data_IF_866517255228
#
_entry.id   IF_866517255228
#
_cell.length_a   1.000
_cell.length_b   1.000
_cell.length_c   1.000
_cell.angle_alpha   90.00
_cell.angle_beta   90.00
_cell.angle_gamma   90.00
#
_symmetry.space_group_name_H-M   'P 1'
#
loop_
_entity.id
_entity.type
_entity.pdbx_description
1 polymer ?
#
# COMPACT_ATOMS: atom_id res chain seq x y z
N UNK A 1 -22.07 -2.70 26.32
CA UNK A 1 -21.82 -4.14 26.27
C UNK A 1 -21.94 -5.02 24.78
N UNK A 2 -23.38 -4.93 23.88
CA UNK A 2 -23.85 -5.25 22.75
C UNK A 2 -22.46 -4.72 21.68
N UNK A 3 -22.13 -3.21 21.93
CA UNK A 3 -21.72 -3.05 21.08
C UNK A 3 -19.72 -3.52 20.92
N UNK A 4 -19.64 -3.67 22.40
CA UNK A 4 -18.05 -3.90 22.58
C UNK A 4 -17.89 -5.34 22.11
N UNK A 5 -18.79 -6.51 22.40
CA UNK A 5 -19.14 -7.85 21.84
C UNK A 5 -19.20 -7.49 20.32
N UNK A 6 -19.92 -6.74 19.23
CA UNK A 6 -20.33 -6.59 17.83
C UNK A 6 -18.56 -6.54 17.70
N UNK A 7 -18.27 -5.55 18.00
CA UNK A 7 -16.81 -5.22 17.86
C UNK A 7 -16.12 -6.57 17.50
N UNK A 8 -15.82 -7.12 18.89
CA UNK A 8 -14.90 -8.01 18.83
C UNK A 8 -15.41 -9.61 17.95
N UNK A 9 -16.65 -9.33 18.24
CA UNK A 9 -17.12 -10.58 16.97
C UNK A 9 -16.48 -9.88 15.38
N UNK A 10 -16.35 -8.89 15.09
CA UNK A 10 -16.46 -8.77 13.48
C UNK A 10 -14.96 -8.93 13.41
N UNK A 11 -13.77 -8.38 14.56
CA UNK A 11 -12.74 -8.19 14.37
C UNK A 11 -11.92 -9.66 14.36
N UNK A 12 -12.80 -10.42 15.24
CA UNK A 12 -12.64 -12.10 14.80
C UNK A 12 -13.07 -12.72 13.69
N UNK A 13 -14.47 -12.15 13.03
CA UNK A 13 -14.48 -12.48 11.80
C UNK A 13 -13.63 -12.18 10.60
N UNK A 14 -13.33 -10.92 10.95
CA UNK A 14 -12.02 -10.01 9.88
C UNK A 14 -11.01 -10.78 10.09
N UNK A 15 -10.33 -10.95 11.41
CA UNK A 15 -8.82 -12.22 11.24
C UNK A 15 -9.24 -13.28 10.41
N UNK A 16 -10.18 -14.19 11.03
CA UNK A 16 -10.61 -15.65 10.36
C UNK A 16 -10.47 -15.57 8.40
N UNK A 17 -11.70 -14.50 8.35
CA UNK A 17 -11.22 -14.11 6.68
C UNK A 17 -9.67 -14.19 6.15
N UNK A 18 -9.53 -12.81 6.43
CA UNK A 18 -7.79 -12.60 6.35
C UNK A 18 -7.11 -13.39 5.97
N UNK A 19 -6.98 -14.57 7.37
CA UNK A 19 -5.79 -15.33 7.45
C UNK A 19 -6.45 -16.76 6.12
N UNK A 20 -7.84 -16.84 5.76
CA UNK A 20 -8.26 -17.57 4.82
C UNK A 20 -8.05 -17.52 3.37
N UNK A 21 -7.54 -15.57 3.17
CA UNK A 21 -7.20 -15.08 2.17
C UNK A 21 -5.90 -15.01 2.00
N UNK A 22 -5.17 -14.76 3.01
CA UNK A 22 -3.18 -14.87 2.97
C UNK A 22 -3.29 -16.64 1.98
N UNK A 23 -3.71 -17.44 3.07
CA UNK A 23 -3.62 -18.68 2.49
C UNK A 23 -3.98 -19.20 0.99
N UNK A 24 -4.90 -18.72 0.47
CA UNK A 24 -5.38 -18.84 -1.14
C UNK A 24 -4.62 -18.00 -1.41
N UNK A 25 -4.11 -17.11 -1.11
CA UNK A 25 -2.88 -15.56 -1.71
C UNK A 25 -1.77 -16.41 -1.72
N UNK A 26 -0.98 -17.34 -1.06
CA UNK A 26 0.13 -18.00 -0.51
C UNK A 26 0.38 -19.35 -1.73
N UNK A 27 -1.69 -20.20 -1.70
CA UNK A 27 -1.33 -21.26 -2.39
C UNK A 27 -1.21 -19.86 -3.85
N UNK A 28 -1.78 -19.79 -4.11
CA UNK A 28 -2.02 -18.98 -5.82
C UNK A 28 -0.69 -18.17 -6.25
N UNK A 29 0.48 -18.15 -5.18
CA UNK A 29 1.63 -17.61 -5.66
C UNK A 29 2.34 -19.07 -5.81
N UNK A 30 2.15 -19.70 -4.91
CA UNK A 30 3.04 -20.51 -5.65
C UNK A 30 2.28 -22.35 -6.68
N UNK A 31 1.37 -21.68 -6.67
CA UNK A 31 1.12 -22.86 -7.79
C UNK A 31 -0.23 -21.62 -8.73
N UNK A 32 0.48 -21.75 -10.27
CA UNK A 32 0.08 -20.64 -11.11
C UNK A 32 -1.48 -21.17 -12.17
N UNK A 33 -1.73 -22.52 -11.72
CA UNK A 33 -2.84 -22.92 -11.98
C UNK A 33 -4.34 -22.71 -11.67
N UNK A 34 -4.10 -22.52 -10.40
CA UNK A 34 -5.68 -22.47 -10.04
C UNK A 34 -6.25 -21.18 -10.38
N UNK A 35 -6.83 -21.01 -11.77
CA UNK A 35 -7.83 -19.94 -12.16
C UNK A 35 -8.92 -19.59 -10.85
N UNK A 36 -9.89 -20.91 -10.47
CA UNK A 36 -10.88 -20.90 -9.15
C UNK A 36 -10.33 -20.32 -8.39
N UNK A 37 -9.13 -19.97 -7.70
CA UNK A 37 -8.72 -19.86 -6.76
C UNK A 37 -8.48 -18.06 -6.30
N UNK A 38 -8.30 -17.60 -7.25
CA UNK A 38 -8.12 -16.41 -7.65
C UNK A 38 -9.81 -15.60 -7.40
N UNK A 39 -10.46 -16.13 -8.43
CA UNK A 39 -12.22 -16.22 -7.77
C UNK A 39 -12.76 -15.77 -6.60
N UNK A 40 -12.24 -16.73 -5.93
CA UNK A 40 -12.74 -16.80 -4.55
C UNK A 40 -12.07 -16.00 -4.00
N UNK A 41 -10.48 -15.93 -3.99
CA UNK A 41 -9.97 -14.55 -3.22
C UNK A 41 -10.36 -13.52 -3.02
N UNK A 42 -10.80 -12.95 -4.26
CA UNK A 42 -11.15 -12.17 -4.42
C UNK A 42 -12.80 -11.88 -3.92
N UNK A 43 -13.50 -12.63 -3.82
CA UNK A 43 -14.89 -12.98 -3.43
C UNK A 43 -14.30 -12.34 -1.49
N UNK A 44 -13.40 -12.99 -1.25
CA UNK A 44 -12.75 -12.91 0.32
C UNK A 44 -12.93 -11.52 0.62
N UNK A 45 -11.71 -10.93 -0.30
CA UNK A 45 -11.67 -9.49 -0.03
C UNK A 45 -12.56 -8.01 -0.21
N UNK A 46 -13.63 -8.85 -1.05
CA UNK A 46 -14.84 -8.07 -1.03
C UNK A 46 -16.03 -8.31 0.53
N UNK A 47 -15.61 -9.32 0.88
CA UNK A 47 -16.07 -10.07 2.34
C UNK A 47 -15.83 -9.09 3.23
N UNK A 48 -14.35 -8.88 3.57
CA UNK A 48 -13.46 -8.10 4.22
C UNK A 48 -13.73 -7.06 4.11
N UNK A 49 -13.71 -6.22 3.04
CA UNK A 49 -13.91 -4.78 2.86
C UNK A 49 -15.72 -4.30 3.81
N UNK A 50 -16.63 -5.18 3.70
CA UNK A 50 -17.49 -4.95 4.19
C UNK A 50 -17.37 -5.70 5.68
N UNK A 51 -16.62 -6.37 6.34
CA UNK A 51 -16.55 -6.54 7.57
C UNK A 51 -15.86 -4.95 8.05
N UNK A 52 -14.88 -4.63 7.59
CA UNK A 52 -14.72 -3.58 8.05
C UNK A 52 -15.35 -2.27 7.73
N UNK A 53 -16.09 -1.93 7.20
CA UNK A 53 -16.85 -1.07 7.13
C UNK A 53 -17.98 -0.67 8.01
N UNK A 54 -18.61 -2.38 8.38
CA UNK A 54 -19.07 -2.82 9.53
C UNK A 54 -18.77 -2.06 10.91
N UNK A 55 -17.26 -2.82 11.14
CA UNK A 55 -16.34 -2.02 12.15
C UNK A 55 -16.36 -0.89 12.10
N UNK A 56 -16.41 0.08 11.02
CA UNK A 56 -16.31 1.60 11.45
C UNK A 56 -17.56 2.11 11.63
N UNK A 57 -18.36 1.80 11.28
CA UNK A 57 -20.10 2.03 11.41
C UNK A 57 -20.15 1.54 12.99
N UNK A 58 -19.79 0.65 13.91
CA UNK A 58 -20.24 0.15 15.11
C UNK A 58 -19.12 0.76 15.91
N UNK A 59 -17.95 1.61 15.32
CA UNK A 59 -17.42 2.54 16.20
C UNK A 59 -18.04 3.48 16.11
N UNK A 60 -18.00 4.08 15.14
CA UNK A 60 -18.52 5.83 14.75
C UNK A 60 -20.06 6.01 15.82
N UNK A 61 -20.86 5.32 15.72
CA UNK A 61 -22.02 4.93 16.58
C UNK A 61 -21.58 5.11 18.13
N UNK A 62 -20.72 3.92 18.25
CA UNK A 62 -20.29 3.95 20.10
C UNK A 62 -19.69 4.99 20.07
N UNK A 63 -18.28 5.30 19.47
CA UNK A 63 -17.66 6.46 20.29
C UNK A 63 -18.09 7.85 19.77
N UNK A 64 -19.60 7.94 19.24
CA UNK A 64 -20.39 9.19 18.84
C UNK A 64 -19.34 9.98 18.28
N UNK A 65 -18.18 10.15 17.55
CA UNK A 65 -17.11 10.72 16.97
C UNK A 65 -16.17 10.21 15.85
N UNK A 66 -16.00 10.04 14.56
CA UNK A 66 -15.61 9.27 13.49
C UNK A 66 -14.48 9.00 14.12
N UNK A 67 -14.25 7.44 13.79
CA UNK A 67 -13.10 6.55 14.63
C UNK A 67 -11.91 7.41 13.44
N UNK A 68 -11.11 8.05 13.82
CA UNK A 68 -9.47 8.15 13.77
C UNK A 68 -8.66 9.02 15.20
N UNK A 69 -9.21 8.97 15.80
CA UNK A 69 -8.87 9.48 17.32
C UNK A 69 -7.40 8.61 17.22
N UNK A 70 -7.11 7.73 17.41
CA UNK A 70 -6.21 6.61 17.86
C UNK A 70 -4.96 6.16 16.47
N UNK A 71 -4.63 5.34 17.02
CA UNK A 71 -3.28 4.24 16.09
C UNK A 71 -4.06 3.03 15.86
N UNK A 72 -5.56 2.34 16.38
CA UNK A 72 -6.21 1.48 16.33
C UNK A 72 -7.15 1.57 14.72
N UNK A 73 -7.73 3.12 15.22
CA UNK A 73 -8.69 3.43 14.65
C UNK A 73 -8.18 4.00 13.28
N UNK A 74 -7.35 4.51 13.40
CA UNK A 74 -6.54 5.31 11.97
C UNK A 74 -5.93 4.02 11.21
N UNK A 75 -5.72 3.06 11.45
CA UNK A 75 -5.11 1.61 11.02
C UNK A 75 -6.31 0.67 10.37
N UNK A 76 -7.65 0.81 11.15
CA UNK A 76 -8.59 0.14 10.36
C UNK A 76 -9.06 1.23 9.59
N UNK A 77 -8.91 2.43 9.27
CA UNK A 77 -9.69 3.33 8.80
C UNK A 77 -8.39 3.51 7.06
N UNK A 78 -7.04 2.83 7.25
CA UNK A 78 -6.11 3.01 6.42
C UNK A 78 -6.13 1.63 5.66
N UNK A 79 -6.40 0.61 6.60
CA UNK A 79 -6.97 -0.81 5.71
C UNK A 79 -8.25 -0.50 4.76
N UNK A 80 -9.30 0.37 5.34
CA UNK A 80 -10.70 0.21 4.61
C UNK A 80 -10.52 1.52 3.26
N UNK A 81 -9.12 2.36 3.65
CA UNK A 81 -8.95 3.24 2.03
C UNK A 81 -8.31 2.32 0.92
N UNK A 82 -7.54 1.57 1.67
CA UNK A 82 -6.59 0.45 0.83
C UNK A 82 -7.17 -0.50 -0.18
N UNK A 83 -8.80 -0.93 0.67
CA UNK A 83 -9.42 -1.74 0.20
C UNK A 83 -10.23 -1.46 -0.64
N UNK A 84 -10.97 0.40 -0.40
CA UNK A 84 -11.89 0.93 -1.36
C UNK A 84 -10.85 0.82 -2.73
N UNK A 85 -9.35 1.23 -2.93
CA UNK A 85 -8.88 1.44 -3.91
C UNK A 85 -8.14 0.03 -4.65
N UNK A 86 -8.15 -1.17 -3.96
CA UNK A 86 -8.61 -2.31 -5.19
C UNK A 86 -9.98 -2.80 -5.16
N UNK A 87 -10.80 -2.14 -4.62
CA UNK A 87 -12.22 -3.35 -5.13
C UNK A 87 -12.65 -1.88 -6.78
N UNK A 88 -11.60 -1.00 -6.95
CA UNK A 88 -12.09 0.02 -8.04
C UNK A 88 -11.75 -0.49 -9.11
N UNK A 89 -10.75 -1.33 -9.28
CA UNK A 89 -10.26 -2.01 -10.48
C UNK A 89 -10.66 -3.57 -10.89
N UNK A 90 -11.08 -4.05 -10.26
CA UNK A 90 -12.14 -5.13 -9.93
C UNK A 90 -13.54 -4.98 -10.63
N UNK A 91 -14.30 -3.94 -10.19
CA UNK A 91 -15.34 -3.59 -11.03
C UNK A 91 -15.15 -2.99 -12.30
N UNK A 92 -13.94 -2.39 -12.92
CA UNK A 92 -13.41 -2.21 -13.87
C UNK A 92 -13.24 -3.22 -14.95
N UNK A 93 -13.19 -4.42 -14.31
CA UNK A 93 -13.21 -5.65 -15.27
C UNK A 93 -11.62 -5.53 -15.79
N UNK A 94 -10.91 -4.87 -14.71
CA UNK A 94 -9.07 -4.59 -15.53
C UNK A 94 -8.74 -5.83 -14.95
N UNK A 95 -7.65 -6.02 -15.98
CA UNK A 95 -6.05 -7.13 -15.66
C UNK A 95 -5.87 -7.77 -14.21
N UNK A 96 -6.11 -9.05 -13.92
CA UNK A 96 -5.40 -9.73 -12.08
C UNK A 96 -4.74 -8.99 -11.82
N UNK A 97 -3.83 -9.28 -12.84
CA UNK A 97 -2.14 -8.52 -12.52
C UNK A 97 -2.32 -7.91 -11.19
N UNK A 98 -3.19 -6.21 -11.85
CA UNK A 98 -2.93 -5.05 -10.72
C UNK A 98 -3.77 -5.42 -9.57
N UNK A 99 -5.05 -6.24 -9.24
CA UNK A 99 -5.57 -6.49 -8.29
C UNK A 99 -4.40 -7.29 -7.37
N UNK A 100 -3.69 -8.42 -7.79
CA UNK A 100 -2.96 -9.70 -7.37
C UNK A 100 -1.99 -8.26 -6.24
N UNK A 101 -1.33 -7.23 -6.71
CA UNK A 101 -0.57 -6.63 -6.40
C UNK A 101 -1.03 -5.44 -5.49
N UNK A 102 -1.99 -5.01 -5.72
CA UNK A 102 -2.60 -4.00 -4.74
C UNK A 102 -3.85 -4.64 -3.48
N UNK A 103 -3.87 -6.62 -3.65
CA UNK A 103 -4.09 -7.23 -2.82
C UNK A 103 -3.42 -7.37 -1.45
N UNK A 104 -2.11 -7.28 -1.97
CA UNK A 104 -0.89 -7.74 -1.01
C UNK A 104 -0.88 -6.77 -0.27
N UNK A 105 -1.11 -5.27 -0.36
CA UNK A 105 -1.12 -4.17 0.45
C UNK A 105 -2.50 -4.11 1.03
N UNK A 106 -3.39 -4.19 1.12
CA UNK A 106 -4.51 -4.74 1.96
C UNK A 106 -4.31 -5.81 3.23
N UNK A 107 -4.01 -6.98 2.65
CA UNK A 107 -4.20 -8.14 2.91
C UNK A 107 -3.04 -7.46 4.26
N UNK A 108 -2.07 -7.26 4.00
CA UNK A 108 -0.45 -6.72 4.82
C UNK A 108 -1.46 -5.97 6.11
N UNK A 109 -2.07 -4.69 5.56
CA UNK A 109 -2.53 -3.97 6.42
C UNK A 109 -3.73 -4.27 7.26
N UNK A 110 -4.50 -5.45 6.85
CA UNK A 110 -5.42 -5.71 7.43
C UNK A 110 -5.49 -6.86 8.48
N UNK A 111 -4.25 -7.29 8.01
CA UNK A 111 -3.51 -8.64 9.17
C UNK A 111 -3.06 -7.93 10.28
N UNK A 112 -2.25 -6.80 10.14
CA UNK A 112 -2.02 -6.38 11.14
C UNK A 112 -2.87 -5.30 11.96
N UNK A 113 -3.83 -5.05 11.33
CA UNK A 113 -5.23 -4.08 11.71
C UNK A 113 -5.98 -5.23 13.11
N UNK A 114 -5.80 -6.49 12.66
CA UNK A 114 -6.71 -7.65 13.28
C UNK A 114 -6.23 -8.20 14.06
N UNK A 115 -4.70 -8.23 14.12
CA UNK A 115 -3.97 -8.83 14.85
C UNK A 115 -4.34 -9.01 16.42
N UNK A 116 -4.70 -8.18 16.79
CA UNK A 116 -5.23 -8.08 17.97
C UNK A 116 -3.23 -7.06 19.15
N UNK A 117 -2.52 -7.35 18.17
CA UNK A 117 -1.39 -6.43 18.92
C UNK A 117 -1.61 -5.18 19.24
N UNK A 118 -2.03 -4.15 18.41
CA UNK A 118 -2.44 -2.82 18.66
C UNK A 118 -3.61 -2.70 19.86
N UNK A 119 -4.49 -3.80 19.90
CA UNK A 119 -5.67 -3.86 21.10
C UNK A 119 -5.05 -3.70 22.89
N UNK A 120 -3.74 -4.04 23.05
CA UNK A 120 -3.69 -3.86 24.17
C UNK A 120 -3.58 -2.13 24.75
N UNK A 121 -3.51 -1.16 23.53
CA UNK A 121 -3.10 -0.10 23.41
C UNK A 121 -4.57 0.96 23.58
N UNK A 122 -5.49 -0.18 24.44
CA UNK A 122 -6.84 0.61 24.27
C UNK A 122 -7.03 0.73 25.86
N UNK A 123 -6.70 2.27 26.23
CA UNK A 123 -7.36 3.07 26.39
C UNK A 123 -7.98 3.89 25.78
N UNK A 124 -9.23 3.61 25.85
CA UNK A 124 -10.38 4.81 25.30
C UNK A 124 -10.13 6.09 26.08
N UNK A 125 -9.12 6.59 25.93
CA UNK A 125 -8.96 8.06 26.33
C UNK A 125 -9.60 9.37 25.91
N UNK A 126 -10.15 9.84 27.07
CA UNK A 126 -11.56 10.53 26.92
C UNK A 126 -10.39 11.64 26.29
N UNK A 127 -11.41 12.24 24.54
CA UNK A 127 -10.80 12.87 23.68
C UNK A 127 -10.67 14.54 24.20
N UNK A 128 -8.82 14.88 23.88
CA UNK A 128 -8.31 15.91 24.29
C UNK A 128 -8.91 16.72 23.55
N UNK A 129 -9.29 18.03 24.07
CA UNK A 129 -10.09 18.82 23.77
C UNK A 129 -9.94 19.05 22.06
N UNK A 130 -8.62 19.55 21.74
CA UNK A 130 -7.76 19.49 20.43
C UNK A 130 -8.57 18.24 19.46
N UNK A 131 -8.72 17.33 19.63
CA UNK A 131 -9.19 16.34 18.94
C UNK A 131 -10.84 16.39 18.54
N UNK A 132 -11.80 17.60 19.12
CA UNK A 132 -13.14 17.58 18.83
C UNK A 132 -13.03 18.66 17.47
N UNK A 133 -11.90 19.41 17.10
CA UNK A 133 -12.29 20.16 15.83
C UNK A 133 -12.65 19.79 14.90
N UNK A 134 -13.77 20.18 14.02
CA UNK A 134 -13.98 19.58 12.62
C UNK A 134 -12.99 19.52 11.37
N UNK A 135 -11.60 20.77 11.68
CA UNK A 135 -10.18 20.37 10.74
C UNK A 135 -9.89 19.00 10.97
N UNK A 136 -9.39 18.93 11.87
CA UNK A 136 -9.27 17.55 12.60
C UNK A 136 -9.38 16.26 11.55
N UNK A 137 -10.80 16.11 11.35
CA UNK A 137 -11.60 15.14 11.13
C UNK A 137 -11.04 15.23 9.55
N UNK A 138 -11.20 16.33 8.94
CA UNK A 138 -10.99 16.54 7.65
C UNK A 138 -9.11 16.61 7.56
N UNK A 139 -8.81 17.04 8.44
CA UNK A 139 -6.69 16.69 8.46
C UNK A 139 -6.40 15.09 8.15
N UNK A 140 -7.14 14.27 9.09
CA UNK A 140 -6.50 12.86 9.86
C UNK A 140 -7.29 11.94 8.13
N UNK A 141 -8.54 12.13 8.00
CA UNK A 141 -9.20 11.11 7.12
C UNK A 141 -8.17 11.64 5.61
N UNK A 142 -7.87 13.04 5.38
CA UNK A 142 -7.13 13.12 4.01
C UNK A 142 -5.89 12.80 3.96
N UNK A 143 -5.17 12.63 5.16
CA UNK A 143 -3.52 12.34 4.95
C UNK A 143 -3.95 10.76 5.26
N UNK A 144 -5.08 10.18 5.69
CA UNK A 144 -4.58 8.59 5.84
C UNK A 144 -5.13 7.81 4.55
N UNK A 145 -6.46 9.01 3.40
CA UNK A 145 -6.63 8.42 2.11
C UNK A 145 -5.36 8.57 1.78
N UNK A 146 -4.84 9.64 1.52
CA UNK A 146 -3.51 9.70 0.96
C UNK A 146 -2.52 8.48 1.09
N UNK A 147 -2.37 8.51 2.32
CA UNK A 147 -1.17 7.11 2.51
C UNK A 147 -1.70 5.87 2.13
N UNK A 148 -3.07 5.48 1.82
CA UNK A 148 -3.45 4.79 1.01
C UNK A 148 -3.47 4.66 -0.08
N UNK A 149 -3.62 5.99 -0.89
CA UNK A 149 -3.24 6.02 -2.43
C UNK A 149 -1.42 5.80 -2.13
N UNK A 150 -0.90 6.70 -2.30
CA UNK A 150 0.81 6.83 -2.47
C UNK A 150 0.98 5.39 -1.74
N UNK A 151 0.51 4.71 -0.62
CA UNK A 151 1.49 3.26 -0.74
C UNK A 151 1.23 2.28 -1.73
N UNK A 152 -0.13 2.32 -2.51
CA UNK A 152 -0.55 1.53 -3.41
C UNK A 152 -0.10 1.62 -4.43
N UNK A 153 0.02 3.07 -5.37
CA UNK A 153 0.83 3.43 -6.04
C UNK A 153 2.28 3.72 -6.05
N UNK A 154 2.73 3.62 -5.34
CA UNK A 154 4.47 3.28 -5.06
C UNK A 154 5.00 1.55 -4.51
N UNK A 155 3.84 0.79 -4.32
CA UNK A 155 4.03 -0.83 -4.57
C UNK A 155 3.74 -1.32 -5.86
N UNK A 156 2.68 -0.81 -7.02
CA UNK A 156 2.86 -0.42 -8.18
C UNK A 156 4.22 -0.50 -8.83
N UNK A 157 5.32 0.77 -8.11
CA UNK A 157 6.24 1.07 -8.91
C UNK A 157 7.52 0.09 -8.35
N UNK A 158 7.28 -0.22 -7.49
CA UNK A 158 8.35 -1.09 -6.43
C UNK A 158 8.21 -2.70 -7.83
N UNK A 159 6.81 -3.43 -7.80
CA UNK A 159 7.03 -4.33 -8.84
C UNK A 159 7.49 -3.84 -10.05
N UNK A 160 7.16 -2.91 -10.63
CA UNK A 160 8.17 -2.09 -11.76
C UNK A 160 9.21 -2.56 -11.88
N UNK A 161 9.78 -1.88 -10.52
CA UNK A 161 11.48 -2.15 -10.69
C UNK A 161 11.91 -3.36 -10.56
N UNK A 162 11.11 -4.18 -9.42
CA UNK A 162 11.94 -5.63 -9.72
C UNK A 162 11.76 -6.47 -11.06
N UNK A 163 10.56 -6.13 -11.80
CA UNK A 163 10.32 -6.35 -13.07
C UNK A 163 11.24 -6.09 -13.94
N UNK A 164 11.55 -5.03 -13.82
CA UNK A 164 12.95 -4.14 -14.59
C UNK A 164 14.19 -4.95 -14.10
N UNK A 165 14.38 -4.72 -13.10
CA UNK A 165 15.81 -5.49 -12.49
C UNK A 165 15.97 -6.72 -12.91
N UNK A 166 15.35 -7.84 -12.75
CA UNK A 166 15.14 -9.00 -13.70
C UNK A 166 15.40 -8.83 -14.83
N UNK A 167 14.83 -7.90 -15.52
CA UNK A 167 15.53 -8.11 -17.20
C UNK A 167 16.96 -8.19 -17.42
N UNK A 168 17.10 -6.63 -16.60
CA UNK A 168 18.70 -6.20 -17.03
C UNK A 168 19.73 -7.58 -15.95
N UNK A 169 19.63 -8.28 -14.93
CA UNK A 169 20.37 -9.24 -14.59
C UNK A 169 20.19 -10.66 -15.81
N UNK A 170 19.20 -11.08 -16.43
CA UNK A 170 19.02 -11.53 -17.01
C UNK A 170 20.03 -11.29 -18.68
N UNK A 171 19.91 -10.40 -19.21
CA UNK A 171 21.27 -9.37 -20.00
C UNK A 171 22.60 -9.28 -19.35
N UNK A 172 22.72 -9.00 -18.20
CA UNK A 172 23.75 -9.02 -17.58
C UNK A 172 24.42 -10.98 -17.45
N UNK A 173 23.17 -11.81 -17.18
CA UNK A 173 24.06 -12.99 -17.34
C UNK A 173 24.18 -13.68 -18.73
N UNK A 174 23.82 -13.40 -19.79
CA UNK A 174 23.28 -13.52 -21.29
C UNK A 174 24.76 -12.90 -21.93
N UNK A 175 25.60 -11.71 -21.51
CA UNK A 175 26.25 -10.92 -21.91
C UNK A 175 27.74 -11.54 -21.12
N UNK A 176 27.83 -12.15 -19.83
CA UNK A 176 29.01 -13.15 -19.88
C UNK A 176 28.95 -14.67 -20.62
N UNK A 177 29.68 -14.41 -21.02
CA UNK A 177 30.09 -16.04 -21.71
C UNK A 177 29.84 -17.02 -21.43
N UNK A 178 31.63 -16.69 -20.29
CA UNK A 178 32.33 -17.76 -19.71
C UNK A 178 31.18 -18.90 -18.83
N UNK A 179 30.30 -18.38 -18.18
CA UNK A 179 29.26 -19.66 -17.22
C UNK A 179 28.24 -20.29 -18.77
N UNK A 180 27.93 -19.71 -20.27
CA UNK A 180 26.91 -20.40 -20.75
C UNK A 180 27.48 -21.44 -21.58
N UNK A 181 29.03 -21.01 -21.78
CA UNK A 181 29.91 -21.72 -22.42
C UNK A 181 30.15 -23.36 -21.95
N UNK A 182 30.15 -23.82 -21.03
CA UNK A 182 30.47 -25.12 -20.07
C UNK A 182 29.40 -25.97 -20.43
N UNK A 183 28.18 -25.66 -20.57
CA UNK A 183 26.62 -26.30 -20.53
C UNK A 183 26.12 -26.61 -21.69
N UNK A 184 26.51 -26.32 -22.78
CA UNK A 184 26.17 -26.84 -24.10
C UNK A 184 27.30 -27.10 -25.61
N UNK A 185 27.64 -28.54 -25.56
CA UNK A 185 28.84 -28.41 -26.31
C UNK A 185 28.67 -29.64 -27.20
N UNK A 186 27.40 -30.19 -27.39
CA UNK A 186 26.91 -31.12 -28.19
C UNK A 186 25.21 -31.07 -28.77
N UNK A 187 25.44 -31.46 -29.98
CA UNK A 187 24.11 -31.83 -30.62
C UNK A 187 22.60 -30.61 -31.08
N UNK A 188 23.05 -29.46 -31.59
CA UNK A 188 22.54 -28.14 -31.26
C UNK A 188 22.39 -27.57 -33.33
N UNK A 189 22.76 -28.57 -34.08
CA UNK A 189 22.33 -27.56 -35.84
C UNK A 189 21.12 -27.39 -36.04
N UNK A 190 20.60 -28.92 -35.99
CA UNK A 190 19.51 -29.01 -37.22
C UNK A 190 17.78 -28.31 -35.86
N UNK A 191 18.02 -28.79 -35.02
CA UNK A 191 16.16 -28.62 -33.81
C UNK A 191 16.71 -26.77 -33.40
N UNK A 192 18.20 -26.49 -33.89
CA UNK A 192 18.26 -24.81 -33.21
C UNK A 192 17.30 -23.96 -34.42
N UNK A 193 17.24 -24.20 -35.79
CA UNK A 193 16.28 -23.04 -36.32
C UNK A 193 14.93 -23.30 -36.21
N UNK A 194 14.58 -24.12 -36.28
CA UNK A 194 13.17 -24.50 -35.81
C UNK A 194 12.66 -24.03 -34.37
N UNK A 195 13.27 -24.53 -33.58
CA UNK A 195 13.44 -23.93 -31.93
C UNK A 195 13.42 -22.60 -31.97
N UNK A 196 14.46 -22.00 -33.11
CA UNK A 196 15.02 -20.18 -32.65
C UNK A 196 13.56 -19.68 -33.30
N UNK A 197 12.96 -20.12 -34.64
CA UNK A 197 11.54 -19.26 -35.43
C UNK A 197 10.45 -19.58 -34.38
N UNK A 198 10.09 -20.34 -33.59
CA UNK A 198 9.44 -20.69 -32.33
C UNK A 198 9.50 -19.96 -31.22
N UNK A 199 10.62 -19.73 -30.90
CA UNK A 199 11.49 -19.04 -29.31
C UNK A 199 11.63 -17.72 -30.22
N UNK A 200 11.86 -17.32 -31.24
CA UNK A 200 11.32 -15.55 -31.75
C UNK A 200 9.85 -15.20 -31.66
N UNK A 201 9.40 -16.27 -32.63
CA UNK A 201 8.20 -16.03 -31.90
C UNK A 201 7.45 -15.66 -30.74
N UNK A 202 7.38 -16.84 -29.76
CA UNK A 202 7.08 -17.10 -28.47
C UNK A 202 7.69 -15.90 -27.21
N UNK A 203 9.03 -15.59 -28.10
CA UNK A 203 10.25 -13.82 -27.04
C UNK A 203 9.11 -13.45 -27.67
N UNK A 204 8.75 -12.92 -29.40
CA UNK A 204 8.41 -11.87 -29.28
C UNK A 204 6.93 -11.56 -28.11
N UNK A 205 5.84 -12.13 -28.34
CA UNK A 205 5.00 -12.54 -27.86
C UNK A 205 4.88 -12.44 -26.44
N UNK A 206 5.76 -13.17 -25.64
CA UNK A 206 6.20 -13.16 -24.31
C UNK A 206 6.38 -11.50 -24.19
N UNK A 207 7.64 -11.11 -25.02
CA UNK A 207 7.73 -9.57 -24.75
C UNK A 207 6.78 -8.94 -24.96
N UNK A 208 5.79 -8.46 -25.97
CA UNK A 208 4.49 -8.00 -26.17
C UNK A 208 3.65 -8.43 -24.60
N UNK A 209 3.45 -8.83 -24.33
CA UNK A 209 2.94 -9.10 -22.74
C UNK A 209 2.81 -8.45 -21.98
N UNK A 210 4.56 -9.00 -21.53
CA UNK A 210 5.18 -8.05 -20.43
C UNK A 210 5.38 -6.40 -20.73
N UNK A 211 5.57 -6.14 -21.86
CA UNK A 211 5.56 -4.65 -22.46
C UNK A 211 4.15 -3.90 -22.29
N UNK A 212 3.25 -4.52 -22.20
CA UNK A 212 1.76 -4.67 -21.69
C UNK A 212 2.08 -3.97 -20.63
N UNK A 213 1.57 -4.83 -19.87
CA UNK A 213 1.97 -5.36 -18.06
C UNK A 213 2.66 -3.85 -17.52
N UNK A 214 4.59 -3.48 -17.93
CA UNK A 214 5.23 -2.24 -17.66
C UNK A 214 4.43 -1.43 -18.04
N UNK A 215 4.10 -1.08 -19.08
CA UNK A 215 3.00 0.12 -19.49
C UNK A 215 1.39 0.50 -18.21
N UNK A 216 1.11 -0.71 -18.27
CA UNK A 216 -0.25 -0.96 -17.23
C UNK A 216 0.29 -0.27 -15.82
N UNK A 217 0.95 -1.09 -15.58
CA UNK A 217 1.65 -0.82 -13.84
C UNK A 217 1.95 0.59 -13.85
N UNK A 218 3.04 1.51 -14.79
CA UNK A 218 3.65 2.62 -15.12
C UNK A 218 2.21 3.11 -14.84
N UNK A 219 1.45 3.18 -15.78
CA UNK A 219 -0.14 4.18 -15.51
C UNK A 219 -0.50 4.05 -14.88
N UNK A 220 -0.88 2.79 -14.12
CA UNK A 220 -1.56 3.15 -12.86
C UNK A 220 -1.00 3.91 -11.67
N UNK A 221 0.56 3.25 -11.08
CA UNK A 221 1.26 3.76 -10.26
C UNK A 221 0.99 5.55 -10.51
N UNK A 222 1.06 6.40 -11.65
CA UNK A 222 1.17 7.48 -11.57
C UNK A 222 0.06 8.16 -11.75
N UNK A 223 -1.21 6.94 -11.89
CA UNK A 223 -2.93 7.76 -11.55
C UNK A 223 -3.01 7.78 -10.23
N UNK A 224 -2.94 6.88 -9.30
CA UNK A 224 -2.63 6.63 -8.03
C UNK A 224 -2.13 7.22 -7.11
N UNK A 225 -0.70 7.40 -7.57
CA UNK A 225 -0.06 8.68 -6.75
C UNK A 225 -0.39 10.16 -7.09
N UNK A 226 -0.56 10.42 -8.23
CA UNK A 226 -1.17 11.72 -8.42
C UNK A 226 -2.46 11.73 -7.44
N UNK A 227 -3.17 11.20 -7.25
CA UNK A 227 -4.63 11.39 -6.63
C UNK A 227 -3.96 11.21 -5.14
N UNK A 228 -3.58 10.50 -4.78
CA UNK A 228 -2.45 10.56 -3.12
C UNK A 228 -2.15 11.92 -2.40
N UNK A 229 -1.33 12.26 -4.10
CA UNK A 229 -0.62 13.85 -4.18
C UNK A 229 -1.87 14.61 -3.83
N UNK A 230 -2.87 14.93 -4.08
CA UNK A 230 -3.76 15.84 -4.37
C UNK A 230 -4.25 15.26 -2.77
N UNK A 231 -4.88 14.51 -2.22
CA UNK A 231 -5.25 13.96 -0.98
C UNK A 231 -3.77 14.72 0.33
N UNK A 232 -2.58 14.08 -0.18
CA UNK A 232 -1.65 14.79 0.63
C UNK A 232 -1.81 16.59 0.96
N UNK A 233 -1.60 17.32 -0.16
CA UNK A 233 -1.38 18.31 0.25
C UNK A 233 -2.95 18.85 0.59
N UNK A 234 -4.03 18.47 0.33
CA UNK A 234 -5.30 18.74 1.25
C UNK A 234 -5.14 18.68 2.81
N UNK A 235 -4.62 17.76 3.24
CA UNK A 235 -4.06 16.85 4.55
C UNK A 235 -3.16 18.00 5.33
N UNK A 236 -2.24 18.59 4.28
CA UNK A 236 -1.06 19.24 5.18
C UNK A 236 -2.13 20.59 5.53
N UNK A 237 -2.37 21.26 4.39
CA UNK A 237 -2.98 22.30 4.57
C UNK A 237 -4.00 22.44 5.21
N UNK A 238 -4.94 21.33 5.39
CA UNK A 238 -6.09 21.87 6.60
C UNK A 238 -5.62 20.97 7.94
N UNK A 239 -4.35 20.20 8.44
CA UNK A 239 -3.53 20.19 9.11
C UNK A 239 -2.97 21.67 9.62
N UNK A 240 -1.94 22.19 9.09
CA UNK A 240 -1.85 23.63 9.31
C UNK A 240 -2.29 24.58 10.21
N UNK A 241 -3.79 24.47 9.18
CA UNK A 241 -4.91 25.22 9.44
C UNK A 241 -5.71 24.67 11.33
N UNK A 242 -5.53 23.47 11.73
CA UNK A 242 -5.85 22.61 12.47
C UNK A 242 -5.03 23.44 14.31
N UNK A 243 -3.85 23.38 13.39
CA UNK A 243 -2.26 23.57 14.20
C UNK A 243 -2.42 24.72 14.80
N UNK A 244 -2.74 25.81 14.29
CA UNK A 244 -3.20 27.48 14.31
C UNK A 244 -4.61 27.18 15.43
N UNK A 245 -5.56 26.39 15.31
CA UNK A 245 -6.37 26.58 15.56
C UNK A 245 -6.54 25.58 17.40
N UNK A 246 -4.87 24.30 17.34
CA UNK A 246 -5.06 23.91 18.71
C UNK A 246 -3.97 24.82 19.40
N UNK A 247 -2.95 25.08 19.03
CA UNK A 247 -1.95 26.04 19.98
C UNK A 247 -1.51 26.83 19.38
N UNK A 248 -1.57 27.62 18.48
CA UNK A 248 -1.72 29.21 17.63
C UNK A 248 -0.69 29.28 16.84
N UNK A 249 -0.10 28.38 16.50
CA UNK A 249 0.89 28.26 15.31
C UNK A 249 0.65 27.22 14.18
N UNK A 250 0.76 27.33 12.69
CA UNK A 250 0.38 27.26 11.82
C UNK A 250 1.38 25.51 11.62
N UNK A 251 2.83 25.59 12.20
CA UNK A 251 3.74 25.07 12.02
C UNK A 251 4.40 24.23 13.31
N UNK A 252 5.13 23.39 13.69
CA UNK A 252 5.98 23.55 14.94
C UNK A 252 6.72 22.23 14.86
N UNK A 253 7.40 21.75 13.31
CA UNK A 253 8.98 21.29 13.15
C UNK A 253 8.26 19.95 14.56
N UNK A 254 7.28 19.65 14.48
CA UNK A 254 7.43 18.04 15.05
C UNK A 254 7.93 17.21 14.11
N UNK A 255 8.18 15.68 14.29
CA UNK A 255 9.07 14.94 13.84
C UNK A 255 7.23 14.30 12.56
N UNK A 256 6.42 14.31 13.14
CA UNK A 256 5.00 14.18 12.37
C UNK A 256 4.75 15.28 10.97
N UNK A 257 4.98 16.41 11.11
CA UNK A 257 4.96 17.36 9.91
C UNK A 257 6.08 17.08 9.72
N UNK A 258 7.06 17.11 9.79
CA UNK A 258 8.79 17.35 8.99
C UNK A 258 8.48 15.74 8.23
N UNK A 259 8.24 14.51 8.69
CA UNK A 259 8.11 13.17 7.68
C UNK A 259 6.93 13.50 6.95
N UNK A 260 6.05 14.62 7.27
CA UNK A 260 4.84 14.44 6.19
C UNK A 260 5.39 15.65 5.34
N UNK A 261 5.96 16.64 5.82
CA UNK A 261 6.67 17.30 4.45
C UNK A 261 7.78 16.63 3.66
N UNK A 262 8.59 15.83 4.32
CA UNK A 262 9.67 14.87 3.06
C UNK A 262 8.29 13.80 2.31
N UNK A 263 7.42 13.18 3.35
CA UNK A 263 7.21 12.78 1.77
C UNK A 263 6.31 13.73 0.57
N UNK A 264 5.87 14.52 1.10
CA UNK A 264 5.48 15.91 0.11
C UNK A 264 6.53 15.76 -0.59
N UNK A 265 7.76 16.33 -0.71
CA UNK A 265 8.92 16.69 -1.58
C UNK A 265 8.81 15.37 -2.06
N UNK A 266 9.02 14.19 -1.67
CA UNK A 266 9.39 13.14 -2.67
C UNK A 266 8.31 12.75 -3.37
N UNK A 267 7.28 12.88 -3.26
CA UNK A 267 5.93 12.64 -4.43
C UNK A 267 5.72 13.83 -5.34
N UNK A 268 6.60 15.04 -4.72
CA UNK A 268 6.38 16.53 -5.91
C UNK A 268 8.16 15.57 -6.59
N UNK A 269 9.20 15.43 -5.99
CA UNK A 269 10.51 15.03 -7.15
C UNK A 269 9.70 13.63 -7.89
N UNK A 270 8.91 12.81 -7.34
CA UNK A 270 8.35 11.76 -8.60
C UNK A 270 7.48 12.47 -9.62
N UNK A 271 6.37 13.20 -9.10
CA UNK A 271 5.90 14.10 -10.21
C UNK A 271 6.51 14.29 -11.26
N UNK A 272 7.50 15.55 -10.65
CA UNK A 272 8.85 16.10 -11.79
C UNK A 272 9.14 14.97 -12.64
N UNK A 273 9.61 13.67 -11.82
CA UNK A 273 10.54 13.23 -13.17
C UNK A 273 9.81 12.79 -13.46
N UNK A 274 8.28 12.58 -14.18
CA UNK A 274 6.90 12.04 -14.72
C UNK A 274 7.20 12.77 -15.65
N UNK A 275 6.89 14.57 -15.37
CA UNK A 275 7.15 15.10 -16.66
C UNK A 275 8.58 15.07 -17.57
N UNK A 276 9.88 14.72 -17.17
CA UNK A 276 10.94 14.62 -18.00
C UNK A 276 10.73 13.32 -18.63
N UNK A 277 10.64 13.49 -19.91
CA UNK A 277 10.84 12.49 -20.94
C UNK A 277 11.66 11.39 -20.34
N UNK A 278 13.11 11.83 -20.33
CA UNK A 278 14.55 10.84 -19.76
C UNK A 278 14.38 10.35 -18.91
N UNK A 279 13.62 10.83 -17.40
CA UNK A 279 13.63 10.12 -16.65
C UNK A 279 12.72 9.35 -15.77
N UNK A 280 11.32 9.32 -16.87
CA UNK A 280 10.07 8.42 -17.42
C UNK A 280 10.20 6.97 -16.87
N UNK A 281 9.73 6.31 -16.09
CA UNK A 281 9.61 4.68 -15.96
C UNK A 281 10.47 4.30 -14.84
N UNK A 282 12.02 3.83 -14.92
CA UNK A 282 13.11 3.51 -13.99
C UNK A 282 13.21 4.48 -12.88
N UNK A 283 14.14 5.68 -13.05
CA UNK A 283 14.17 6.64 -12.20
C UNK A 283 12.83 6.90 -11.48
N UNK A 284 11.58 7.16 -12.08
CA UNK A 284 10.71 7.58 -10.88
C UNK A 284 9.94 6.27 -10.36
N UNK A 285 10.67 5.26 -10.78
CA UNK A 285 10.05 3.99 -9.58
C UNK A 285 11.13 4.13 -8.17
N UNK A 286 12.14 3.79 -9.07
CA UNK A 286 13.39 4.34 -7.19
C UNK A 286 12.56 5.28 -6.55
N UNK A 287 12.42 6.58 -6.96
CA UNK A 287 12.19 7.62 -6.21
C UNK A 287 10.29 7.08 -5.37
N UNK A 288 9.54 6.54 -6.65
CA UNK A 288 8.46 6.26 -5.39
C UNK A 288 8.90 4.89 -4.52
N UNK A 289 9.65 4.11 -4.67
CA UNK A 289 10.43 3.22 -3.99
C UNK A 289 10.55 3.63 -2.62
N UNK A 290 11.23 5.09 -2.71
CA UNK A 290 12.16 5.28 -1.67
C UNK A 290 10.81 6.17 -0.94
N UNK A 291 9.53 6.70 -1.72
CA UNK A 291 8.43 7.42 -0.62
C UNK A 291 8.02 6.42 -0.35
N UNK A 292 7.88 4.81 -0.25
CA UNK A 292 6.78 3.76 0.00
C UNK A 292 7.32 3.73 1.39
N UNK A 293 8.58 3.85 1.31
CA UNK A 293 9.61 3.36 2.94
C UNK A 293 9.18 4.24 3.82
N UNK A 294 9.64 5.84 3.37
CA UNK A 294 8.96 7.14 3.66
C UNK A 294 7.53 7.10 5.32
N UNK A 295 6.60 6.51 4.27
CA UNK A 295 5.45 6.82 4.67
C UNK A 295 5.02 6.01 5.40
N UNK A 296 5.80 4.45 5.64
CA UNK A 296 5.90 3.50 6.67
C UNK A 296 6.61 4.33 8.04
N UNK A 297 7.74 5.13 7.88
CA UNK A 297 8.60 5.53 8.85
C UNK A 297 7.37 7.12 9.35
N UNK A 298 7.03 7.73 8.42
CA UNK A 298 6.03 8.81 8.78
C UNK A 298 4.64 8.68 9.63
N UNK A 299 4.17 7.40 9.21
CA UNK A 299 2.83 6.74 10.03
C UNK A 299 2.85 5.98 10.84
N UNK A 300 4.35 4.80 11.25
CA UNK A 300 4.37 4.19 12.44
C UNK A 300 5.92 4.53 13.25
N UNK A 301 6.30 5.18 12.07
CA UNK A 301 7.95 5.48 13.16
C UNK A 301 7.43 6.58 13.94
N UNK A 302 7.42 7.93 14.10
CA UNK A 302 6.65 8.72 14.45
C UNK A 302 6.02 8.16 15.88
N UNK A 303 4.57 7.64 15.62
CA UNK A 303 3.93 7.40 16.62
C UNK A 303 4.00 6.33 17.32
N UNK A 304 4.32 5.44 17.47
CA UNK A 304 5.31 4.41 17.85
C UNK A 304 6.71 4.83 18.57
N UNK A 305 7.58 5.98 18.34
CA UNK A 305 8.26 6.39 19.25
C UNK A 305 7.94 7.50 20.38
N UNK A 306 6.80 7.63 20.13
CA UNK A 306 6.23 8.14 21.32
C UNK A 306 6.99 9.76 21.08
N UNK A 307 7.01 10.38 19.82
CA UNK A 307 7.94 11.60 19.87
C UNK A 307 6.86 12.73 19.12
N UNK A 308 6.81 13.51 19.93
CA UNK A 308 5.94 14.86 19.44
C UNK A 308 4.27 14.71 20.52
N UNK A 309 3.93 15.97 19.29
CA UNK A 309 2.50 16.34 19.57
C UNK A 309 1.46 15.52 19.25
N UNK A 310 1.80 14.80 18.49
CA UNK A 310 0.78 13.79 17.77
C UNK A 310 1.24 12.28 17.88
N UNK A 311 1.70 11.94 18.72
CA UNK A 311 2.17 10.49 19.16
C UNK A 311 0.63 10.02 20.05
N UNK A 312 -0.46 9.32 19.60
CA UNK A 312 -1.18 8.86 20.27
C UNK A 312 -1.33 7.02 20.58
N UNK A 313 -0.29 6.48 20.45
CA UNK A 313 0.31 4.76 20.32
C UNK A 313 1.72 4.81 20.51
N UNK A 314 2.13 5.11 21.77
CA UNK A 314 3.66 4.79 21.89
C UNK A 314 3.88 3.25 22.73
N UNK A 315 4.72 2.66 22.43
CA UNK A 315 5.03 1.89 23.60
C UNK A 315 5.56 2.45 25.21
N UNK A 316 4.83 2.25 25.99
CA UNK A 316 5.43 2.74 27.35
C UNK A 316 6.56 2.04 27.44
N UNK A 317 7.91 2.13 27.18
CA UNK A 317 9.09 1.29 27.75
C UNK A 317 8.73 1.65 29.26
N UNK A 318 8.55 0.21 29.62
CA UNK A 318 8.19 -0.10 31.28
C UNK A 318 10.03 0.50 31.70
N UNK A 319 10.06 1.19 32.21
CA UNK A 319 10.91 1.62 33.11
C UNK A 319 11.10 0.75 33.82
N UNK A 320 11.86 -0.20 34.34
CA UNK A 320 11.77 -0.92 35.61
C UNK A 320 12.96 0.02 36.19
#
# INVERSE_FOLDING_TARGET
MIFSTLEHILTHISFSIVSIVITIHLITLLVDEIIKLYDSSEKGMIAIFLCITGLLVTRWIYSRHFPLSDLYESLIFLSWSLSVIHIVPYFKKKKKNLSTITASSVIFTQGFATSGLLTEIHQSAILVPALQSEWLIMHVSMMILSYAALLCGSLLSVALLVITFRKNRNIFCKRNPLLNELFSFGEIQYMNERNNVLRTTFFSAKNYYRSQLIQQLDYWSYRVISLGFIFLTIGILSGAVWANEAWGSYWNWDPKETWAFITWIVFAIYLHTRTNIKLRGANSAIVASIGFLIIWICYFGVNLLGIGLHSYGSFTLTSN
#
